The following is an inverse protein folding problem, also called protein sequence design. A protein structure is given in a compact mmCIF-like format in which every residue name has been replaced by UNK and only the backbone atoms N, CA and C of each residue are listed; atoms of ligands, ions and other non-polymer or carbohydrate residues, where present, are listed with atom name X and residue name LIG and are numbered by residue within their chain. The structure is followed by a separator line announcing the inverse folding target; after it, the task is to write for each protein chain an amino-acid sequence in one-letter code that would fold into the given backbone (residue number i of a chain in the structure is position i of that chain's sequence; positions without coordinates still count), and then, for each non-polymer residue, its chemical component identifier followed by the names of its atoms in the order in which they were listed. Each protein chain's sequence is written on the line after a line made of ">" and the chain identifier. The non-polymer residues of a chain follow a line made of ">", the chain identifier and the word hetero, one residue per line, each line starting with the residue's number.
data_IF_874751401126
#
_entry.id   IF_874751401126
#
_cell.length_a   1.000
_cell.length_b   1.000
_cell.length_c   1.000
_cell.angle_alpha   90.00
_cell.angle_beta   90.00
_cell.angle_gamma   90.00
#
_symmetry.space_group_name_H-M   'P 1'
#
loop_
_entity.id
_entity.type
_entity.pdbx_description
1 polymer ?
#
# COMPACT_ATOMS: atom_id res chain seq x y z
N UNK A 1 -36.03 16.74 23.97
CA UNK A 1 -35.36 17.15 22.51
C UNK A 1 -33.85 16.48 22.35
N UNK A 2 -33.82 15.35 21.88
CA UNK A 2 -32.70 14.54 21.01
C UNK A 2 -32.35 15.55 19.97
N UNK A 3 -31.06 16.07 19.96
CA UNK A 3 -30.27 16.70 18.88
C UNK A 3 -29.60 15.44 18.55
N UNK A 4 -30.39 15.48 17.07
CA UNK A 4 -29.41 14.52 16.30
C UNK A 4 -28.87 15.55 14.85
N UNK A 5 -27.02 14.78 15.60
CA UNK A 5 -26.06 15.67 14.91
C UNK A 5 -25.61 15.19 13.38
N UNK A 6 -25.74 15.88 12.68
CA UNK A 6 -26.07 15.39 11.09
C UNK A 6 -23.86 15.53 11.07
N UNK A 7 -24.26 14.26 10.43
CA UNK A 7 -22.77 13.85 10.17
C UNK A 7 -22.68 13.78 8.66
N UNK A 8 -21.68 14.85 8.12
CA UNK A 8 -21.34 14.76 6.67
C UNK A 8 -20.29 14.04 6.15
N UNK A 9 -20.39 13.16 5.31
CA UNK A 9 -19.08 12.52 4.71
C UNK A 9 -18.58 13.44 3.23
N UNK A 10 -17.45 14.49 3.69
CA UNK A 10 -17.17 14.89 2.69
C UNK A 10 -15.51 14.25 2.06
N UNK A 11 -15.18 13.62 2.22
CA UNK A 11 -13.93 13.10 1.65
C UNK A 11 -14.43 11.55 0.91
N UNK A 12 -14.24 11.17 0.08
CA UNK A 12 -14.29 9.28 -0.74
C UNK A 12 -15.23 9.19 -0.75
N UNK A 13 -15.36 8.00 -1.32
CA UNK A 13 -16.86 7.63 -2.09
C UNK A 13 -17.68 6.74 -0.61
N UNK A 14 -19.04 6.22 -0.30
CA UNK A 14 -19.79 5.61 0.39
C UNK A 14 -19.82 4.66 0.41
N UNK A 15 -19.44 3.73 0.91
CA UNK A 15 -19.28 2.36 1.21
C UNK A 15 -20.96 1.72 1.00
N UNK A 16 -21.14 0.89 0.30
CA UNK A 16 -22.56 0.34 -0.58
C UNK A 16 -22.39 1.28 -1.54
N UNK A 17 -21.68 1.89 -2.28
CA UNK A 17 -21.76 2.79 -3.69
C UNK A 17 -21.41 1.71 -4.68
N UNK A 18 -22.81 1.40 -5.77
CA UNK A 18 -22.35 0.75 -6.97
C UNK A 18 -20.77 1.26 -7.29
N UNK A 19 -20.73 2.24 -8.03
CA UNK A 19 -19.49 2.93 -8.30
C UNK A 19 -18.35 3.36 -7.41
N UNK A 20 -18.90 3.25 -6.42
CA UNK A 20 -17.70 3.53 -5.32
C UNK A 20 -15.97 2.88 -5.50
N UNK A 21 -16.27 1.87 -5.56
CA UNK A 21 -14.65 0.77 -6.32
C UNK A 21 -14.23 1.13 -7.44
N UNK A 22 -14.53 1.68 -8.37
CA UNK A 22 -14.31 2.39 -9.26
C UNK A 22 -13.84 3.70 -9.28
N UNK A 23 -14.63 4.65 -9.26
CA UNK A 23 -14.08 6.16 -8.72
C UNK A 23 -12.93 6.31 -7.46
N UNK A 24 -12.83 4.72 -7.05
CA UNK A 24 -11.89 5.03 -5.79
C UNK A 24 -10.31 4.61 -6.84
N UNK A 25 -10.59 3.45 -7.41
CA UNK A 25 -9.29 2.75 -8.53
C UNK A 25 -9.10 4.20 -9.17
N UNK A 26 -9.73 5.13 -9.73
CA UNK A 26 -9.74 6.38 -10.85
C UNK A 26 -8.42 6.99 -10.00
N UNK A 27 -8.85 7.11 -8.69
CA UNK A 27 -8.34 7.99 -7.54
C UNK A 27 -6.58 7.58 -7.91
N UNK A 28 -7.01 6.53 -7.30
CA UNK A 28 -5.30 5.55 -7.25
C UNK A 28 -4.76 5.53 -8.20
N UNK A 29 -5.09 5.32 -8.98
CA UNK A 29 -4.58 4.87 -10.32
C UNK A 29 -3.46 5.84 -10.96
N UNK A 30 -3.26 7.21 -10.98
CA UNK A 30 -2.27 8.21 -10.81
C UNK A 30 -1.18 8.11 -10.27
N UNK A 31 -1.32 7.63 -8.96
CA UNK A 31 -0.01 6.95 -8.21
C UNK A 31 0.84 6.11 -8.54
N UNK A 32 0.13 4.67 -9.01
CA UNK A 32 0.48 3.00 -9.52
C UNK A 32 1.28 3.39 -10.88
N UNK A 33 0.91 4.87 -11.57
CA UNK A 33 1.65 4.79 -12.94
C UNK A 33 2.93 5.30 -12.33
N UNK A 34 2.54 6.75 -11.82
CA UNK A 34 4.32 7.16 -11.31
C UNK A 34 5.06 6.13 -10.99
N UNK A 35 4.34 5.22 -9.42
CA UNK A 35 5.40 4.22 -9.28
C UNK A 35 5.62 3.23 -9.84
N UNK A 36 4.90 2.98 -10.97
CA UNK A 36 5.34 2.03 -12.18
C UNK A 36 6.23 2.87 -13.18
N UNK A 37 6.43 4.01 -13.36
CA UNK A 37 7.29 4.72 -13.92
C UNK A 37 8.78 4.75 -13.23
N UNK A 38 9.02 4.79 -12.06
CA UNK A 38 10.35 4.95 -11.04
C UNK A 38 10.77 3.63 -10.82
N UNK A 39 9.91 2.47 -10.78
CA UNK A 39 10.52 1.11 -10.93
C UNK A 39 9.83 0.11 -11.93
N UNK A 40 10.46 0.49 -13.00
CA UNK A 40 10.18 -0.05 -14.82
C UNK A 40 10.43 -1.21 -14.74
N UNK A 41 11.63 -2.04 -13.84
CA UNK A 41 11.55 -3.25 -14.55
C UNK A 41 10.86 -4.53 -13.45
N UNK A 42 10.75 -3.56 -12.51
CA UNK A 42 9.72 -4.22 -11.21
C UNK A 42 8.40 -4.26 -11.31
N UNK A 43 7.06 -5.63 -11.05
CA UNK A 43 5.71 -5.67 -11.02
C UNK A 43 5.62 -4.82 -10.36
N UNK A 44 4.30 -3.43 -10.56
CA UNK A 44 3.17 -3.17 -9.46
C UNK A 44 2.46 -3.15 -10.14
N UNK A 45 1.23 -3.99 -9.39
CA UNK A 45 -0.15 -4.13 -9.04
C UNK A 45 -1.38 -3.31 -7.86
N UNK A 46 -2.11 -3.61 -8.09
CA UNK A 46 -3.27 -3.13 -7.00
C UNK A 46 -4.65 -3.85 -7.57
N UNK A 47 -5.09 -4.41 -6.72
CA UNK A 47 -6.62 -4.62 -6.45
C UNK A 47 -6.86 -3.99 -5.69
N UNK A 48 -7.81 -3.21 -5.56
CA UNK A 48 -8.91 -2.11 -4.43
C UNK A 48 -7.44 -1.58 -3.62
N UNK A 49 -7.73 -1.18 -2.62
CA UNK A 49 -6.81 -0.98 -1.75
C UNK A 49 -5.44 -1.73 -1.52
N UNK A 50 -5.33 -2.72 -1.79
CA UNK A 50 -4.56 -3.71 -1.78
C UNK A 50 -3.45 -3.13 -2.82
N UNK A 51 -2.23 -2.66 -2.96
CA UNK A 51 -1.42 -2.81 -3.45
C UNK A 51 0.30 -3.30 -3.18
N UNK A 52 0.59 -4.22 -4.44
CA UNK A 52 1.51 -5.28 -4.75
C UNK A 52 2.87 -4.52 -5.56
N UNK A 53 4.30 -4.96 -4.65
CA UNK A 53 4.82 -4.56 -5.62
C UNK A 53 6.25 -5.89 -5.54
N UNK A 54 6.27 -6.24 -7.25
CA UNK A 54 7.49 -7.65 -7.00
C UNK A 54 8.38 -7.00 -7.54
N UNK A 55 9.15 -6.64 -6.19
CA UNK A 55 10.94 -5.95 -6.30
C UNK A 55 11.65 -6.61 -5.88
N UNK A 56 12.81 -6.00 -6.31
CA UNK A 56 14.06 -6.85 -5.19
C UNK A 56 14.37 -6.34 -3.91
N UNK A 57 14.86 -7.09 -3.10
CA UNK A 57 15.13 -6.83 -1.90
C UNK A 57 15.78 -5.47 -1.21
N UNK A 58 16.91 -5.19 -2.16
CA UNK A 58 17.73 -4.13 -1.52
C UNK A 58 16.67 -2.48 -2.13
N UNK A 59 15.59 -2.66 -2.69
CA UNK A 59 15.04 -1.58 -3.27
C UNK A 59 13.03 -1.76 -2.20
N UNK A 60 12.91 -2.74 -1.05
CA UNK A 60 11.96 -2.81 -0.30
C UNK A 60 11.66 -1.37 0.56
N UNK A 61 12.55 -1.40 1.05
CA UNK A 61 12.83 0.29 1.93
C UNK A 61 12.32 1.49 0.47
N UNK A 62 13.07 1.46 -0.37
CA UNK A 62 12.67 2.46 -1.31
C UNK A 62 10.87 2.81 -1.47
N UNK A 63 10.52 1.38 -2.20
CA UNK A 63 9.32 0.96 -3.02
C UNK A 63 7.93 1.63 -1.88
N UNK A 64 8.24 0.73 -0.14
CA UNK A 64 7.54 1.01 0.53
C UNK A 64 7.17 2.82 0.76
N UNK A 65 8.37 4.00 1.25
CA UNK A 65 8.36 4.85 1.22
C UNK A 65 7.90 6.12 -0.07
N UNK A 66 7.95 5.51 -1.35
CA UNK A 66 7.93 6.41 -2.07
C UNK A 66 6.55 5.65 -2.54
N UNK A 67 5.55 4.43 -2.52
CA UNK A 67 4.52 4.49 -2.68
C UNK A 67 3.70 5.36 -1.17
N UNK A 68 4.10 5.38 -0.23
CA UNK A 68 3.99 6.36 0.43
C UNK A 68 3.36 7.50 0.06
N UNK A 69 4.32 8.64 0.38
CA UNK A 69 4.62 9.58 -0.75
C UNK A 69 3.27 9.73 -1.70
N UNK A 70 3.38 8.77 -2.68
CA UNK A 70 2.20 9.23 -3.79
C UNK A 70 1.14 8.49 -3.29
N UNK A 71 1.19 8.08 -2.57
CA UNK A 71 -0.58 8.06 -1.95
C UNK A 71 -1.10 9.09 -0.83
N UNK A 72 -0.27 9.93 -0.24
CA UNK A 72 -0.78 10.89 0.20
C UNK A 72 -0.97 12.26 -0.36
N UNK A 73 -0.31 12.48 -1.73
CA UNK A 73 -0.48 13.19 -2.56
C UNK A 73 -1.89 12.91 -3.48
N UNK A 74 -2.54 11.42 -2.86
CA UNK A 74 -3.76 11.59 -3.27
C UNK A 74 -4.85 11.61 -2.12
N UNK A 75 -4.80 12.02 -0.81
CA UNK A 75 -4.84 11.75 0.31
C UNK A 75 -5.44 10.47 0.78
N UNK A 76 -4.21 9.71 0.48
CA UNK A 76 -4.57 7.85 0.87
C UNK A 76 -3.62 7.89 2.06
N UNK A 77 -3.77 7.35 2.99
CA UNK A 77 -2.64 6.78 3.99
C UNK A 77 -2.41 5.13 3.73
N UNK A 78 -0.93 4.88 3.30
CA UNK A 78 -0.32 3.92 3.80
C UNK A 78 -0.57 3.07 5.06
N UNK A 79 -0.88 1.77 5.11
CA UNK A 79 -0.78 1.26 6.32
C UNK A 79 0.32 0.14 6.80
N UNK A 80 1.39 0.75 6.87
CA UNK A 80 2.28 -0.04 6.80
C UNK A 80 2.36 -1.48 7.98
N UNK A 81 1.95 -1.36 9.06
CA UNK A 81 1.49 -2.03 10.00
C UNK A 81 0.16 -3.37 9.03
N UNK A 82 -0.29 -2.95 8.61
CA UNK A 82 -0.99 -4.02 7.54
C UNK A 82 -0.29 -4.59 6.30
N UNK A 83 0.90 -3.82 5.69
CA UNK A 83 1.41 -4.37 4.40
C UNK A 83 2.64 -5.58 5.03
N UNK A 84 2.95 -6.67 4.46
CA UNK A 84 3.86 -7.56 4.43
C UNK A 84 5.11 -7.32 3.52
N UNK A 85 5.76 -7.97 3.57
CA UNK A 85 6.92 -8.14 2.87
C UNK A 85 7.59 -9.89 2.92
N UNK A 86 7.91 -10.35 1.97
CA UNK A 86 8.32 -11.84 1.98
C UNK A 86 9.47 -11.80 0.83
N UNK A 87 10.76 -12.59 0.96
CA UNK A 87 11.56 -12.67 0.26
C UNK A 87 11.90 -14.44 0.34
N UNK A 88 12.48 -15.39 -0.41
CA UNK A 88 12.90 -16.70 -0.58
C UNK A 88 14.42 -16.32 -0.09
N UNK A 89 15.06 -15.76 0.03
CA UNK A 89 16.41 -15.14 1.33
C UNK A 89 15.72 -15.04 2.64
N UNK A 90 15.06 -15.01 3.03
CA UNK A 90 14.41 -14.26 4.60
C UNK A 90 14.07 -15.61 4.77
N UNK A 91 15.25 -16.92 5.29
CA UNK A 91 14.44 -18.21 5.69
C UNK A 91 14.06 -17.86 6.99
N UNK A 92 15.02 -17.20 7.45
CA UNK A 92 14.88 -16.89 9.08
C UNK A 92 15.19 -15.12 9.62
N UNK A 93 14.33 -14.94 11.06
CA UNK A 93 14.12 -13.34 11.38
C UNK A 93 15.74 -12.25 11.03
N UNK A 94 16.78 -13.48 11.29
CA UNK A 94 17.72 -12.61 11.02
C UNK A 94 18.30 -12.35 9.74
N UNK A 95 18.01 -13.28 8.62
CA UNK A 95 18.37 -12.94 7.54
C UNK A 95 17.51 -11.84 6.80
N UNK A 96 16.52 -10.94 7.37
CA UNK A 96 15.81 -10.17 6.74
C UNK A 96 16.77 -8.92 7.36
N UNK A 97 17.23 -7.76 6.01
CA UNK A 97 17.67 -6.36 6.27
C UNK A 97 17.33 -5.77 7.81
N UNK A 98 18.13 -5.38 8.28
CA UNK A 98 17.95 -4.21 9.36
C UNK A 98 17.29 -3.58 9.46
N UNK A 99 17.08 -1.95 7.87
CA UNK A 99 16.59 -1.31 7.26
C UNK A 99 15.03 -1.85 7.24
N UNK A 100 14.77 -3.38 6.37
CA UNK A 100 13.21 -3.86 6.48
C UNK A 100 13.08 -4.03 7.39
N UNK A 101 13.81 -4.41 8.27
CA UNK A 101 12.98 -4.63 10.00
C UNK A 101 12.46 -3.31 10.49
N UNK A 102 13.24 -2.46 10.06
CA UNK A 102 12.61 -1.16 10.74
C UNK A 102 11.65 -0.40 10.17
N UNK A 103 11.13 -0.73 8.54
CA UNK A 103 10.12 0.15 7.97
C UNK A 103 9.07 -0.20 8.64
N UNK A 104 8.73 -0.59 9.79
CA UNK A 104 7.42 -0.71 10.13
C UNK A 104 6.14 -1.84 8.98
N UNK A 105 6.50 -2.38 7.99
CA UNK A 105 6.40 -3.48 7.38
C UNK A 105 6.68 -5.07 8.17
N UNK A 106 5.42 -5.89 8.36
CA UNK A 106 5.38 -7.01 8.64
C UNK A 106 6.44 -8.08 7.72
N UNK A 107 7.44 -8.59 8.26
CA UNK A 107 8.54 -9.14 7.48
C UNK A 107 8.19 -10.87 7.51
N UNK A 108 7.93 -11.45 6.46
CA UNK A 108 7.61 -12.89 6.37
C UNK A 108 8.70 -14.01 6.22
N UNK A 109 9.17 -14.74 6.65
CA UNK A 109 10.04 -16.20 6.19
C UNK A 109 9.25 -17.25 6.14
N UNK A 110 8.07 -17.39 6.10
CA UNK A 110 7.09 -18.20 5.32
C UNK A 110 6.23 -17.90 4.04
N UNK A 111 6.54 -17.32 3.70
CA UNK A 111 5.83 -16.67 2.77
C UNK A 111 4.73 -15.67 2.25
N UNK A 112 4.11 -15.49 1.65
CA UNK A 112 3.27 -14.39 1.45
C UNK A 112 1.65 -14.84 1.42
N UNK A 113 0.50 -13.99 2.93
CA UNK A 113 -0.49 -14.98 2.74
C UNK A 113 -1.45 -14.18 1.84
N UNK A 114 -2.04 -13.81 0.83
CA UNK A 114 -3.36 -13.14 0.45
C UNK A 114 -4.30 -13.42 1.22
#
# INVERSE_FOLDING_TARGET
>A
VSCIDTILSQEGTQQGDAAGPFLFCLGLHPALVKLQEEFLDDFIGAFMDDIYGGVYETRVTRYVDRAEQLLAEKKLKLRRDKSAAWSPHWRQPCDVPAEIAASGVKCSAEGFRV
#
